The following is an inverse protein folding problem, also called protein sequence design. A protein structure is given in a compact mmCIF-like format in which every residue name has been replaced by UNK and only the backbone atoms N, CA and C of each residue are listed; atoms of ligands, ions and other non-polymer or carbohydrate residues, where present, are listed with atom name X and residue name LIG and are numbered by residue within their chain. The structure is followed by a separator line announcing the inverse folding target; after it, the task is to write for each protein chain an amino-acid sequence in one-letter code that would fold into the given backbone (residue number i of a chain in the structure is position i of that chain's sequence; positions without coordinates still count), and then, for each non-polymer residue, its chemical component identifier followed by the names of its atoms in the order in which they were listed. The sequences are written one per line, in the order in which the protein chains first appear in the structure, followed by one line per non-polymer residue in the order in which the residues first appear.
data_IF_229697467941
#
_entry.id   IF_229697467941
#
_cell.length_a   1.000
_cell.length_b   1.000
_cell.length_c   1.000
_cell.angle_alpha   90.00
_cell.angle_beta   90.00
_cell.angle_gamma   90.00
#
_symmetry.space_group_name_H-M   'P 1'
#
loop_
_entity.id
_entity.type
_entity.pdbx_description
1 polymer ?
#
# COMPACT_ATOMS: atom_id res chain seq x y z
N UNK A 1 13.75 19.19 -14.12
CA UNK A 1 13.28 18.02 -12.77
C UNK A 1 12.74 17.07 -12.92
N UNK A 2 13.14 16.24 -12.03
CA UNK A 2 12.02 14.76 -12.27
C UNK A 2 11.27 14.92 -11.03
N UNK A 3 9.81 14.83 -11.03
CA UNK A 3 9.10 14.74 -10.34
C UNK A 3 8.86 13.29 -9.35
N UNK A 4 9.25 13.72 -8.04
CA UNK A 4 9.01 12.48 -6.69
C UNK A 4 7.54 12.51 -6.42
N UNK A 5 7.24 11.32 -5.81
CA UNK A 5 5.73 10.78 -5.27
C UNK A 5 6.69 10.39 -4.16
N UNK A 6 5.83 10.44 -2.89
CA UNK A 6 5.84 9.85 -2.08
C UNK A 6 4.83 9.47 -1.26
N UNK A 7 5.00 8.03 -1.07
CA UNK A 7 3.95 6.67 -0.80
C UNK A 7 4.34 5.91 0.00
N UNK A 8 3.18 5.94 0.78
CA UNK A 8 3.52 4.84 2.27
C UNK A 8 3.09 3.43 2.13
N UNK A 9 3.29 2.25 2.34
CA UNK A 9 2.60 1.12 2.24
C UNK A 9 2.36 0.75 3.93
N UNK A 10 1.32 0.63 4.28
CA UNK A 10 0.12 0.82 5.62
C UNK A 10 -0.50 -0.72 5.50
N UNK A 11 -0.31 -1.11 6.97
CA UNK A 11 -0.94 -2.57 7.16
C UNK A 11 -0.40 -3.01 8.53
N UNK A 12 -1.29 -4.25 9.15
CA UNK A 12 -0.90 -4.75 9.76
C UNK A 12 0.11 -6.00 9.69
N UNK A 13 1.12 -6.37 10.53
CA UNK A 13 2.35 -6.86 10.42
C UNK A 13 1.92 -8.39 9.94
N UNK A 14 2.91 -8.87 8.93
CA UNK A 14 2.88 -10.14 8.16
C UNK A 14 1.92 -10.04 7.15
N UNK A 15 1.42 -8.79 6.38
CA UNK A 15 0.74 -8.72 5.55
C UNK A 15 1.35 -8.90 4.18
N UNK A 16 2.63 -8.74 4.05
CA UNK A 16 3.44 -8.44 2.88
C UNK A 16 3.58 -7.00 2.16
N UNK A 17 3.74 -6.15 3.16
CA UNK A 17 4.11 -4.82 2.03
C UNK A 17 5.96 -4.87 2.15
N UNK A 18 6.33 -5.40 2.82
CA UNK A 18 8.30 -5.25 2.43
C UNK A 18 8.15 -5.99 0.99
N UNK A 19 7.22 -7.21 1.09
CA UNK A 19 7.41 -8.34 0.15
C UNK A 19 6.93 -7.95 -1.09
N UNK A 20 5.74 -6.85 -0.93
CA UNK A 20 5.39 -6.04 -2.23
C UNK A 20 6.40 -5.04 -2.69
N UNK A 21 6.99 -4.23 -1.43
CA UNK A 21 7.71 -2.61 -1.62
C UNK A 21 9.15 -3.74 -2.52
N UNK A 22 9.71 -4.47 -2.30
CA UNK A 22 11.06 -5.27 -2.59
C UNK A 22 10.79 -6.05 -4.22
N UNK A 23 9.16 -6.39 -3.95
CA UNK A 23 9.34 -7.20 -5.65
C UNK A 23 9.05 -5.94 -6.35
N UNK A 24 8.48 -4.89 -5.77
CA UNK A 24 8.47 -3.91 -7.06
C UNK A 24 9.44 -2.99 -7.48
N UNK A 25 10.36 -2.73 -6.16
CA UNK A 25 12.17 -1.98 -6.25
C UNK A 25 12.60 -2.94 -6.60
N UNK A 26 13.59 -4.20 -6.21
CA UNK A 26 13.87 -5.21 -6.72
C UNK A 26 14.03 -6.22 -7.64
N UNK A 27 12.70 -6.12 -7.63
CA UNK A 27 11.81 -7.47 -8.91
C UNK A 27 12.27 -8.98 -8.16
N UNK A 28 12.27 -8.74 -7.17
CA UNK A 28 12.96 -10.36 -6.18
C UNK A 28 12.03 -10.52 -5.01
N UNK A 29 11.73 -11.77 -4.49
CA UNK A 29 10.76 -12.49 -3.41
C UNK A 29 11.40 -13.01 -2.59
N UNK A 30 12.07 -12.22 -1.55
CA UNK A 30 12.62 -13.37 0.02
C UNK A 30 11.15 -13.51 0.67
N UNK A 31 11.92 -14.78 1.02
CA UNK A 31 10.29 -15.77 1.76
C UNK A 31 10.81 -16.03 3.55
N UNK A 32 11.99 -15.52 3.83
CA UNK A 32 11.97 -15.30 5.50
C UNK A 32 11.78 -13.69 5.41
N UNK A 33 10.49 -13.66 6.57
CA UNK A 33 10.08 -12.87 7.19
C UNK A 33 11.26 -11.96 8.35
N UNK A 34 11.79 -10.93 7.93
CA UNK A 34 12.32 -10.05 9.36
C UNK A 34 11.38 -8.80 9.09
N UNK A 35 10.72 -8.55 10.98
CA UNK A 35 10.21 -7.57 10.84
C UNK A 35 10.63 -6.23 10.72
N UNK A 36 9.84 -5.44 10.11
CA UNK A 36 10.29 -3.89 9.17
C UNK A 36 10.07 -3.15 10.68
N UNK A 37 11.18 -2.10 10.81
CA UNK A 37 10.86 -1.02 11.61
C UNK A 37 10.27 0.09 10.67
N UNK A 38 11.14 0.47 10.04
CA UNK A 38 10.88 1.75 8.68
C UNK A 38 11.93 1.68 7.83
N UNK A 39 11.52 1.42 6.80
CA UNK A 39 12.48 1.30 5.13
C UNK A 39 12.34 2.33 4.31
N UNK A 40 12.94 3.14 4.14
CA UNK A 40 12.88 3.65 2.77
C UNK A 40 13.58 3.42 1.26
N UNK A 41 12.98 3.22 0.51
CA UNK A 41 13.23 2.66 -0.99
C UNK A 41 13.04 3.91 -1.73
N UNK A 42 13.59 3.81 -3.28
CA UNK A 42 13.79 4.79 -4.27
C UNK A 42 13.52 4.26 -5.50
N UNK A 43 12.70 4.24 -6.56
CA UNK A 43 12.79 3.59 -7.59
C UNK A 43 12.28 4.98 -8.69
N UNK A 44 12.89 5.02 -9.76
CA UNK A 44 12.93 5.72 -11.38
C UNK A 44 11.86 4.38 -11.76
N UNK A 45 10.65 5.47 -12.04
CA UNK A 45 9.97 4.53 -13.03
C UNK A 45 9.17 4.99 -14.50
N UNK A 46 8.76 5.15 -15.43
CA UNK A 46 7.67 5.56 -16.38
C UNK A 46 6.57 5.49 -15.90
N UNK A 47 5.63 6.51 -15.85
CA UNK A 47 4.02 6.45 -15.71
C UNK A 47 3.57 6.77 -16.73
N UNK A 48 2.37 6.56 -17.64
CA UNK A 48 2.03 7.21 -18.88
C UNK A 48 3.13 8.02 -19.94
N UNK A 49 4.19 7.86 -19.81
CA UNK A 49 4.77 8.77 -20.43
C UNK A 49 6.11 9.43 -20.35
N UNK A 50 5.75 9.69 -18.77
CA UNK A 50 5.82 10.72 -17.91
C UNK A 50 7.29 9.49 -16.89
N UNK A 51 8.60 10.23 -17.16
CA UNK A 51 9.57 9.61 -15.84
C UNK A 51 9.21 10.42 -14.83
N UNK A 52 9.09 9.15 -13.43
CA UNK A 52 8.95 9.97 -12.40
C UNK A 52 9.68 9.18 -11.25
N UNK A 53 10.23 9.46 -9.94
CA UNK A 53 10.86 9.48 -8.92
C UNK A 53 9.85 8.62 -7.57
N UNK A 54 9.86 7.47 -7.42
CA UNK A 54 8.85 6.77 -6.21
C UNK A 54 9.74 7.18 -5.18
N UNK A 55 9.51 7.79 -4.07
CA UNK A 55 10.08 7.53 -2.45
C UNK A 55 8.52 6.83 -1.93
N UNK A 56 9.18 5.35 -1.96
CA UNK A 56 8.67 4.34 -0.86
C UNK A 56 9.02 4.32 0.39
N UNK A 57 7.82 4.48 1.54
CA UNK A 57 8.39 4.63 2.52
C UNK A 57 7.59 2.76 3.33
N UNK A 58 8.36 1.81 3.57
CA UNK A 58 7.69 0.48 3.96
C UNK A 58 7.55 0.85 4.98
N UNK A 59 6.73 0.28 6.32
CA UNK A 59 6.24 0.55 7.91
C UNK A 59 6.53 -0.56 8.72
N UNK A 60 6.75 -0.43 9.42
CA UNK A 60 6.33 -1.99 10.29
C UNK A 60 4.68 -2.31 10.40
N UNK A 61 4.52 -3.45 11.07
CA UNK A 61 2.82 -3.82 11.38
C UNK A 61 2.08 -2.23 11.82
N UNK A 62 0.56 -2.35 12.07
CA UNK A 62 -0.13 -0.90 12.78
C UNK A 62 0.03 -1.39 14.43
N UNK A 63 0.76 -1.86 15.13
CA UNK A 63 0.56 -1.86 16.07
C UNK A 63 1.67 -1.06 16.91
N UNK A 64 2.91 -0.62 15.98
CA UNK A 64 3.90 -0.12 16.41
C UNK A 64 4.24 1.36 16.50
N UNK A 65 4.61 2.40 16.88
CA UNK A 65 4.59 3.65 17.40
C UNK A 65 3.76 4.81 17.03
N UNK A 66 2.63 4.97 17.38
CA UNK A 66 2.15 6.29 17.61
C UNK A 66 2.67 7.63 16.61
N UNK A 67 3.68 8.06 17.39
CA UNK A 67 4.40 9.05 16.99
C UNK A 67 4.63 8.87 15.41
N UNK A 68 5.50 8.14 14.94
CA UNK A 68 6.06 8.25 13.68
C UNK A 68 4.87 7.95 12.85
N UNK A 69 3.63 7.40 12.98
CA UNK A 69 2.58 7.05 12.02
C UNK A 69 1.86 8.59 11.81
N UNK A 70 2.01 9.49 12.56
CA UNK A 70 1.58 10.80 12.26
C UNK A 70 2.19 12.07 11.06
N UNK A 71 3.79 11.12 11.15
CA UNK A 71 4.71 11.98 10.63
C UNK A 71 4.53 11.13 8.97
N UNK A 72 4.86 10.15 8.89
CA UNK A 72 4.07 9.35 7.25
C UNK A 72 2.94 9.70 7.17
N UNK A 73 2.08 9.71 7.86
CA UNK A 73 0.81 10.10 6.96
C UNK A 73 0.86 12.07 6.67
N UNK A 74 1.31 12.38 7.50
CA UNK A 74 1.35 14.20 7.11
C UNK A 74 2.05 14.24 5.91
N UNK A 75 3.34 13.23 5.38
CA UNK A 75 4.36 13.62 4.60
C UNK A 75 4.00 12.61 3.47
N UNK A 76 3.44 11.56 3.54
CA UNK A 76 2.61 10.94 2.03
C UNK A 76 1.74 11.01 1.30
N UNK A 77 2.20 11.12 -0.26
CA UNK A 77 1.17 11.71 -0.95
C UNK A 77 0.27 10.88 -1.55
N UNK A 78 0.65 9.47 -0.98
CA UNK A 78 -0.36 8.45 -1.41
C UNK A 78 -0.29 7.08 -0.44
N UNK A 79 -1.07 6.86 -0.50
CA UNK A 79 -1.29 4.97 0.69
C UNK A 79 -1.44 3.97 -0.16
N UNK A 80 -0.57 3.35 0.42
CA UNK A 80 -0.51 1.36 -0.07
C UNK A 80 -1.69 1.10 1.29
N UNK A 81 -3.05 0.46 1.45
CA UNK A 81 -3.39 -0.20 2.57
C UNK A 81 -3.26 -2.07 1.99
N UNK A 82 -2.91 -2.35 2.68
CA UNK A 82 -2.53 -3.88 2.57
C UNK A 82 -3.05 -4.73 3.51
N UNK A 83 -4.01 -5.69 2.97
CA UNK A 83 -3.90 -6.78 3.96
C UNK A 83 -3.66 -8.07 3.27
N UNK A 84 -3.73 -9.06 4.40
CA UNK A 84 -3.02 -10.74 3.65
C UNK A 84 -5.23 -11.37 3.33
N UNK A 85 -5.22 -11.90 2.29
CA UNK A 85 -6.82 -12.39 2.31
C UNK A 85 -6.85 -13.70 2.63
N UNK A 86 -5.63 -14.02 3.65
CA UNK A 86 -5.31 -15.41 4.68
C UNK A 86 -5.56 -14.87 6.10
N UNK A 87 -5.67 -13.41 6.48
CA UNK A 87 -5.81 -13.23 7.61
C UNK A 87 -7.54 -11.73 8.41
N UNK A 88 -8.39 -12.85 8.53
CA UNK A 88 -9.63 -11.25 8.44
C UNK A 88 -9.17 -10.40 9.16
N UNK A 89 -8.43 -10.27 10.62
CA UNK A 89 -7.99 -9.61 11.28
C UNK A 89 -7.22 -8.07 10.29
N UNK A 90 -6.71 -8.38 9.73
CA UNK A 90 -5.91 -7.71 8.78
C UNK A 90 -6.86 -6.91 8.12
N UNK A 91 -7.80 -7.64 7.47
CA UNK A 91 -8.39 -6.85 7.04
C UNK A 91 -9.23 -5.68 7.69
N UNK A 92 -9.66 -6.11 8.85
CA UNK A 92 -10.63 -5.22 9.39
C UNK A 92 -10.12 -4.17 10.50
N UNK A 93 -8.58 -3.99 10.44
CA UNK A 93 -7.56 -2.99 10.89
C UNK A 93 -7.16 -1.90 9.73
N UNK A 94 -7.51 -2.00 8.93
CA UNK A 94 -7.73 -0.90 7.58
C UNK A 94 -8.83 0.37 7.81
N UNK A 95 -10.21 -0.46 8.35
CA UNK A 95 -10.80 0.94 8.73
C UNK A 95 -10.46 1.90 9.47
N UNK A 96 -9.78 1.81 10.69
CA UNK A 96 -8.91 2.49 11.46
C UNK A 96 -8.10 3.30 10.83
N UNK A 97 -6.90 2.36 10.19
CA UNK A 97 -5.59 3.30 9.57
C UNK A 97 -6.22 4.08 8.54
N UNK A 98 -7.65 3.77 7.57
CA UNK A 98 -8.19 4.72 6.91
C UNK A 98 -8.28 6.01 7.43
N UNK A 99 -9.23 5.54 8.37
CA UNK A 99 -9.83 6.86 9.36
C UNK A 99 -8.43 8.06 10.01
N UNK A 100 -7.72 6.84 10.40
CA UNK A 100 -6.47 7.91 10.91
C UNK A 100 -5.58 9.08 9.99
N UNK A 101 -5.47 8.16 8.74
CA UNK A 101 -4.89 8.83 7.39
C UNK A 101 -5.90 10.09 6.76
N UNK A 102 -7.19 9.90 7.13
CA UNK A 102 -8.25 11.02 6.70
C UNK A 102 -7.49 12.10 7.85
N UNK A 103 -7.76 11.63 8.90
CA UNK A 103 -7.59 12.75 10.09
C UNK A 103 -6.21 13.34 10.07
N UNK A 104 -5.04 12.84 9.78
CA UNK A 104 -4.34 13.54 10.06
C UNK A 104 -4.17 14.47 8.71
N UNK A 105 -4.24 14.07 7.60
CA UNK A 105 -4.59 14.73 6.41
C UNK A 105 -5.06 15.88 6.31
N UNK A 106 -6.14 16.18 6.96
CA UNK A 106 -7.55 16.64 7.59
C UNK A 106 -7.96 17.34 5.97
N UNK A 107 -8.53 16.34 5.29
CA UNK A 107 -9.28 15.69 3.74
C UNK A 107 -9.81 14.53 3.69
N UNK A 108 -10.98 14.88 3.09
CA UNK A 108 -12.06 13.69 2.86
C UNK A 108 -11.33 12.64 1.56
N UNK A 109 -10.44 13.23 0.82
CA UNK A 109 -10.15 12.59 -0.28
C UNK A 109 -8.83 12.46 -0.70
N UNK A 110 -8.25 11.61 -0.01
CA UNK A 110 -6.69 10.88 -0.43
C UNK A 110 -6.22 9.98 -1.16
N UNK A 111 -5.53 10.45 -2.03
CA UNK A 111 -4.60 9.28 -2.75
C UNK A 111 -4.87 7.80 -2.18
N UNK A 112 -5.32 6.54 -2.35
CA UNK A 112 -5.26 5.36 -2.19
C UNK A 112 -5.40 4.42 -2.81
N UNK A 113 -5.06 3.36 -2.80
CA UNK A 113 -5.36 1.83 -3.24
C UNK A 113 -5.24 0.70 -1.82
N UNK A 114 -6.41 0.14 -2.07
CA UNK A 114 -6.82 -0.72 -1.29
C UNK A 114 -6.13 -2.19 -1.89
N UNK A 115 -5.09 -3.19 -1.22
CA UNK A 115 -4.61 -4.03 -1.79
C UNK A 115 -4.82 -5.46 -0.62
N UNK A 116 -5.83 -6.29 -1.47
CA UNK A 116 -5.64 -7.87 -0.43
C UNK A 116 -4.76 -8.54 -1.37
N UNK A 117 -3.15 -8.74 -0.78
CA UNK A 117 -2.47 -9.23 -0.63
C UNK A 117 -2.41 -10.68 -0.70
N UNK A 118 -1.41 -11.55 -1.38
CA UNK A 118 -0.83 -13.51 -1.15
C UNK A 118 -2.38 -14.19 -1.87
N UNK A 119 -2.63 -13.28 -2.78
CA UNK A 119 -4.11 -13.98 -4.09
C UNK A 119 -3.48 -15.37 -4.36
N UNK A 120 -1.88 -15.46 -4.06
CA UNK A 120 -1.36 -17.14 -4.77
C UNK A 120 -2.17 -18.17 -3.71
N UNK A 121 -2.94 -17.68 -2.53
CA UNK A 121 -2.92 -18.34 -1.15
C UNK A 121 -4.21 -18.37 -1.27
N UNK A 122 -5.33 -19.21 -2.58
CA UNK A 122 -6.23 -18.88 -2.70
C UNK A 122 -6.88 -20.34 -1.85
N UNK A 123 -6.77 -21.17 -1.16
CA UNK A 123 -6.84 -22.45 -0.74
C UNK A 123 -7.00 -22.09 0.78
N UNK A 124 -5.98 -20.98 1.51
CA UNK A 124 -6.14 -20.10 2.39
C UNK A 124 -6.62 -18.97 2.63
N UNK A 125 -7.55 -18.57 1.89
CA UNK A 125 -8.50 -17.57 1.37
C UNK A 125 -9.84 -17.65 2.35
N UNK A 126 -10.00 -16.46 3.55
CA UNK A 126 -10.71 -16.24 4.93
C UNK A 126 -11.18 -14.94 4.14
N UNK A 127 -11.08 -13.98 3.07
CA UNK A 127 -11.20 -12.94 3.16
C UNK A 127 -11.58 -12.69 1.53
N UNK A 128 -12.72 -12.94 0.98
CA UNK A 128 -13.40 -12.78 -0.22
C UNK A 128 -13.02 -11.41 -1.10
N UNK A 129 -13.18 -11.84 -2.38
CA UNK A 129 -12.76 -10.96 -3.34
C UNK A 129 -14.07 -9.68 -3.46
N UNK A 130 -15.05 -9.96 -3.34
CA UNK A 130 -16.00 -8.99 -2.70
C UNK A 130 -15.94 -8.47 -1.38
N UNK A 131 -15.85 -8.77 -0.50
CA UNK A 131 -15.59 -7.77 0.63
C UNK A 131 -14.20 -6.75 0.09
N UNK A 132 -13.71 -7.48 -0.48
CA UNK A 132 -12.54 -6.04 -0.42
C UNK A 132 -12.97 -5.02 -1.58
N UNK A 133 -13.51 -5.66 -2.54
CA UNK A 133 -14.41 -4.87 -3.38
C UNK A 133 -15.25 -3.90 -2.85
N UNK A 134 -16.50 -4.19 -1.93
CA UNK A 134 -17.21 -3.55 -1.14
C UNK A 134 -16.41 -2.27 -0.04
N UNK A 135 -15.33 -2.88 0.41
CA UNK A 135 -14.59 -1.85 1.89
C UNK A 135 -14.02 -0.81 0.54
N UNK A 136 -13.68 -1.34 -0.63
CA UNK A 136 -12.63 0.01 -1.63
C UNK A 136 -14.10 0.70 -1.99
N UNK A 137 -15.32 0.29 -2.13
CA UNK A 137 -16.49 1.44 -2.63
C UNK A 137 -16.97 1.98 -1.26
N UNK A 138 -16.45 1.45 -0.45
CA UNK A 138 -17.12 2.58 0.59
C UNK A 138 -16.20 3.45 1.10
N UNK A 139 -14.78 3.07 0.93
CA UNK A 139 -13.48 3.52 0.89
C UNK A 139 -13.50 4.98 -0.52
N UNK A 140 -14.10 4.62 -1.03
CA UNK A 140 -14.06 5.42 -2.70
C UNK A 140 -12.68 5.69 -2.91
N UNK A 141 -11.99 3.91 -3.00
CA UNK A 141 -10.38 3.95 -3.72
C UNK A 141 -10.60 3.00 -4.35
N UNK A 142 -9.37 2.70 -4.99
CA UNK A 142 -8.82 1.61 -6.06
C UNK A 142 -8.58 0.52 -5.28
N UNK A 143 -9.38 -0.82 -5.77
CA UNK A 143 -8.95 -2.40 -5.53
C UNK A 143 -8.02 -3.26 -6.12
N UNK A 144 -7.07 -3.74 -5.42
CA UNK A 144 -6.34 -4.98 -6.60
C UNK A 144 -5.93 -5.77 -5.59
N UNK A 145 -6.07 -7.04 -6.02
CA UNK A 145 -5.48 -8.41 -5.70
C UNK A 145 -4.16 -8.36 -5.69
N UNK A 146 -3.18 -8.75 -4.71
CA UNK A 146 -1.79 -8.75 -5.21
C UNK A 146 -0.97 -10.22 -4.72
N UNK A 147 -0.13 -10.51 -5.96
CA UNK A 147 0.87 -11.44 -4.62
C UNK A 147 2.23 -10.98 -5.10
N UNK A 148 2.81 -10.68 -4.21
CA UNK A 148 4.45 -10.07 -4.53
C UNK A 148 5.60 -11.92 -4.66
N UNK A 149 4.72 -12.58 -4.33
CA UNK A 149 5.21 -13.85 -4.56
C UNK A 149 5.44 -14.52 -6.22
N UNK A 150 3.95 -14.05 -6.74
CA UNK A 150 3.53 -14.89 -8.18
C UNK A 150 3.77 -12.97 -8.67
N UNK A 151 4.15 -12.27 -8.39
CA UNK A 151 4.21 -10.90 -9.64
C UNK A 151 3.30 -10.48 -9.93
N UNK A 152 2.12 -10.65 -9.22
CA UNK A 152 0.39 -10.46 -9.88
C UNK A 152 -0.01 -8.95 -9.28
N UNK A 153 -0.07 -8.12 -10.11
CA UNK A 153 -0.41 -6.52 -9.79
C UNK A 153 0.38 -6.13 -9.41
N UNK A 154 1.39 -5.87 -9.31
CA UNK A 154 2.71 -5.27 -8.03
C UNK A 154 2.61 -3.95 -8.22
N UNK A 155 3.26 -3.80 -9.99
CA UNK A 155 3.73 -2.16 -10.59
C UNK A 155 2.37 -1.85 -10.28
N UNK A 156 0.97 -2.37 -10.80
CA UNK A 156 -0.11 -1.86 -10.99
C UNK A 156 -0.87 -0.68 -9.90
N UNK A 157 -0.23 -1.16 -8.91
CA UNK A 157 -0.85 -0.69 -7.04
C UNK A 157 -0.20 0.69 -7.45
N UNK A 158 1.36 0.79 -7.15
CA UNK A 158 2.21 2.08 -7.42
C UNK A 158 2.16 2.83 -8.37
N UNK A 159 1.26 2.56 -9.77
CA UNK A 159 1.34 3.39 -11.01
C UNK A 159 0.14 3.62 -10.97
N UNK A 160 -1.09 2.98 -10.12
CA UNK A 160 -2.34 3.61 -10.54
C UNK A 160 -2.29 4.83 -8.97
N UNK A 161 -1.35 4.41 -8.19
CA UNK A 161 -1.25 5.35 -6.60
C UNK A 161 -0.69 6.93 -7.41
N UNK A 162 0.12 6.80 -8.31
CA UNK A 162 0.86 8.02 -9.07
C UNK A 162 0.14 8.75 -9.91
N UNK A 163 -1.01 8.08 -10.63
CA UNK A 163 -2.14 8.96 -11.76
C UNK A 163 -2.58 9.61 -10.65
N UNK A 164 -3.54 8.67 -9.57
CA UNK A 164 -4.38 9.14 -8.37
C UNK A 164 -3.95 11.01 -7.97
N UNK A 165 -2.46 10.83 -7.46
CA UNK A 165 -1.52 11.86 -6.82
C UNK A 165 -1.75 13.13 -8.04
N UNK A 166 -1.67 12.79 -9.51
CA UNK A 166 -1.39 13.62 -10.47
C UNK A 166 -2.70 14.05 -10.92
N UNK A 167 -3.67 13.17 -10.74
CA UNK A 167 -5.16 14.11 -10.61
C UNK A 167 -5.45 14.94 -9.82
N UNK A 168 -5.14 14.88 -8.55
CA UNK A 168 -5.53 15.97 -7.30
C UNK A 168 -4.45 16.79 -7.59
N UNK A 169 -3.45 16.91 -7.85
CA UNK A 169 -2.13 17.86 -8.11
C UNK A 169 -1.98 18.00 -9.43
N UNK A 170 -2.23 18.65 -10.46
CA UNK A 170 -1.75 18.52 -11.60
C UNK A 170 -0.19 19.21 -12.23
#
# INVERSE_FOLDING_TARGET
IMREYKIVVLGSGGVGKSALTVQFVQGIFVEKYDPTIEDSYRKQVEVDGQQCMLEILDTAGTEQFTAMRDLYMKNGQGFVLVYSITAQSTFNDLQDLREQILRVKDKDDVPMVLVGNKCDLEAERVVGKQQGANLANHFNCVFMETSAKAKISVNEVFYDLVRQINKKSP
#
